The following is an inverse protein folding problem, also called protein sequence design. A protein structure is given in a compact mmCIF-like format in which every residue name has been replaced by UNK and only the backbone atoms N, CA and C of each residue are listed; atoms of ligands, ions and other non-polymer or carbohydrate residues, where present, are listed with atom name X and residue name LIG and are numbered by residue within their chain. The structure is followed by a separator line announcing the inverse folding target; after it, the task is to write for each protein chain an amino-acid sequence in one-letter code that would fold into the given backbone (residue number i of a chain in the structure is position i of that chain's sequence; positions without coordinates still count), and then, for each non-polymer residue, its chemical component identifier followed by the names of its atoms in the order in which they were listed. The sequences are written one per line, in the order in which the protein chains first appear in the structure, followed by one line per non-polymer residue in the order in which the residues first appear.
data_IF_857917477107
#
_entry.id   IF_857917477107
#
_cell.length_a   1.000
_cell.length_b   1.000
_cell.length_c   1.000
_cell.angle_alpha   90.00
_cell.angle_beta   90.00
_cell.angle_gamma   90.00
#
_symmetry.space_group_name_H-M   'P 1'
#
loop_
_entity.id
_entity.type
_entity.pdbx_description
1 polymer ?
#
# COMPACT_ATOMS: atom_id res chain seq x y z
N UNK A 1 -27.97 15.26 34.82
CA UNK A 1 -26.95 15.87 33.93
C UNK A 1 -25.82 15.21 33.67
N UNK A 2 -26.30 14.23 32.28
CA UNK A 2 -25.51 12.94 31.93
C UNK A 2 -24.46 13.24 31.51
N UNK A 3 -23.56 12.37 32.25
CA UNK A 3 -22.23 11.57 31.67
C UNK A 3 -20.75 12.25 31.15
N UNK A 4 -19.60 11.78 32.35
CA UNK A 4 -18.36 12.45 32.06
C UNK A 4 -17.91 11.38 30.57
N UNK A 5 -18.17 10.60 30.05
CA UNK A 5 -18.05 9.57 28.96
C UNK A 5 -17.84 10.06 27.41
N UNK A 6 -18.18 11.27 27.30
CA UNK A 6 -18.22 12.04 26.27
C UNK A 6 -17.18 12.33 25.75
N UNK A 7 -16.19 13.00 26.34
CA UNK A 7 -14.85 13.88 26.37
C UNK A 7 -13.93 13.08 25.52
N UNK A 8 -13.43 12.00 25.51
CA UNK A 8 -12.33 10.95 25.19
C UNK A 8 -12.95 10.69 23.53
N UNK A 9 -14.12 10.29 23.42
CA UNK A 9 -14.72 9.71 22.06
C UNK A 9 -14.98 10.96 21.02
N UNK A 10 -14.94 12.44 21.49
CA UNK A 10 -15.06 13.55 21.01
C UNK A 10 -13.45 13.77 20.52
N UNK A 11 -12.78 13.52 21.09
CA UNK A 11 -11.45 13.79 21.28
C UNK A 11 -10.62 12.71 20.12
N UNK A 12 -10.84 11.56 20.44
CA UNK A 12 -10.42 10.54 19.79
C UNK A 12 -11.02 10.58 18.04
N UNK A 13 -12.10 11.03 17.71
CA UNK A 13 -12.67 11.52 16.42
C UNK A 13 -12.20 12.62 15.81
N UNK A 14 -11.86 14.03 17.04
CA UNK A 14 -11.00 15.00 16.12
C UNK A 14 -9.67 14.29 15.83
N UNK A 15 -9.10 13.50 16.69
CA UNK A 15 -8.05 13.04 16.15
C UNK A 15 -7.65 12.15 15.13
N UNK A 16 -8.80 11.14 14.95
CA UNK A 16 -8.88 10.67 13.91
C UNK A 16 -8.62 11.68 12.53
N UNK A 17 -10.17 13.18 12.46
CA UNK A 17 -9.97 13.47 11.21
C UNK A 17 -9.10 14.46 10.91
N UNK A 18 -8.28 14.91 12.15
CA UNK A 18 -7.28 16.14 12.05
C UNK A 18 -5.93 15.50 11.52
N UNK A 19 -5.59 14.10 11.85
CA UNK A 19 -4.41 13.82 11.86
C UNK A 19 -4.52 12.32 11.00
N UNK A 20 -5.28 11.44 11.08
CA UNK A 20 -5.54 9.94 10.54
C UNK A 20 -6.04 10.14 9.28
N UNK A 21 -7.02 10.63 8.55
CA UNK A 21 -7.54 11.04 7.40
C UNK A 21 -6.59 11.32 6.87
N UNK A 22 -6.14 12.85 6.91
CA UNK A 22 -4.59 13.49 5.99
C UNK A 22 -3.62 12.34 5.69
N UNK A 23 -3.24 11.95 6.74
CA UNK A 23 -1.74 10.71 6.89
C UNK A 23 -2.38 9.59 5.66
N UNK A 24 -3.60 8.77 6.20
CA UNK A 24 -4.16 7.92 5.03
C UNK A 24 -4.22 8.03 3.68
N UNK A 25 -4.68 9.37 3.34
CA UNK A 25 -4.66 10.07 2.04
C UNK A 25 -3.59 10.07 1.68
N UNK A 26 -3.07 10.84 2.11
CA UNK A 26 -1.16 11.14 1.69
C UNK A 26 -0.50 9.63 1.15
N UNK A 27 -0.61 8.56 2.08
CA UNK A 27 -0.17 7.52 1.64
C UNK A 27 -0.92 6.87 0.91
N UNK A 28 -2.11 7.11 0.71
CA UNK A 28 -2.60 6.23 -0.92
C UNK A 28 -2.03 7.07 -2.19
N UNK A 29 -1.45 8.44 -1.65
CA UNK A 29 -1.37 8.95 -2.76
C UNK A 29 0.21 8.32 -3.37
N UNK A 30 1.10 8.38 -2.13
CA UNK A 30 2.56 7.86 -2.62
C UNK A 30 2.26 6.76 -3.24
N UNK A 31 1.58 5.55 -2.46
CA UNK A 31 1.38 3.90 -3.48
C UNK A 31 0.61 4.40 -4.68
N UNK A 32 -0.01 4.99 -5.04
CA UNK A 32 -0.65 5.26 -6.34
C UNK A 32 0.69 5.68 -7.70
N UNK A 33 1.46 6.54 -6.72
CA UNK A 33 2.53 6.86 -7.68
C UNK A 33 3.97 6.12 -7.54
N UNK A 34 3.95 5.21 -6.46
CA UNK A 34 5.01 4.47 -6.19
C UNK A 34 4.65 3.16 -7.31
N UNK A 35 3.50 3.10 -7.48
CA UNK A 35 2.91 1.70 -8.12
C UNK A 35 2.94 1.56 -9.28
N UNK A 36 2.63 2.64 -10.18
CA UNK A 36 2.99 3.47 -11.50
C UNK A 36 4.69 2.71 -11.30
N UNK A 37 5.04 3.43 -11.02
CA UNK A 37 6.88 3.32 -11.08
C UNK A 37 7.48 1.65 -11.25
N UNK A 38 6.69 1.40 -10.45
CA UNK A 38 6.90 -0.19 -9.86
C UNK A 38 6.03 -1.28 -11.18
N UNK A 39 5.58 -0.66 -11.74
CA UNK A 39 4.42 -1.71 -12.86
C UNK A 39 5.41 -1.41 -14.75
N UNK A 40 6.14 0.20 -14.56
CA UNK A 40 6.53 0.36 -15.49
C UNK A 40 8.39 -0.39 -15.81
N UNK A 41 8.42 -0.46 -14.31
CA UNK A 41 10.08 -1.08 -14.33
C UNK A 41 9.78 -2.94 -14.27
N UNK A 42 8.53 -3.42 -13.91
CA UNK A 42 8.29 -5.05 -13.63
C UNK A 42 8.05 -5.08 -15.46
N UNK A 43 7.24 -4.10 -15.85
CA UNK A 43 7.00 -4.26 -17.86
C UNK A 43 8.80 -4.19 -18.26
N UNK A 44 9.30 -3.50 -17.82
CA UNK A 44 11.12 -3.60 -18.75
C UNK A 44 11.62 -4.76 -18.45
N UNK A 45 11.53 -5.42 -16.82
CA UNK A 45 12.20 -6.37 -16.77
C UNK A 45 11.29 -8.11 -17.50
N UNK A 46 10.19 -8.05 -17.32
CA UNK A 46 9.41 -8.71 -18.01
C UNK A 46 9.60 -9.05 -19.24
N UNK A 47 10.12 -7.90 -20.28
CA UNK A 47 10.22 -7.61 -21.79
C UNK A 47 11.98 -8.40 -21.77
N UNK A 48 12.61 -8.28 -20.80
CA UNK A 48 14.12 -9.09 -21.00
C UNK A 48 14.11 -10.41 -20.42
N UNK A 49 12.79 -10.87 -19.06
CA UNK A 49 13.22 -12.19 -18.61
C UNK A 49 11.56 -12.41 -18.63
N UNK A 50 10.90 -12.89 -19.35
CA UNK A 50 9.83 -13.36 -19.41
C UNK A 50 9.11 -14.16 -18.11
N UNK A 51 10.05 -14.67 -17.69
CA UNK A 51 9.92 -15.60 -16.07
C UNK A 51 9.35 -15.21 -15.13
N UNK A 52 9.86 -13.33 -15.27
CA UNK A 52 9.55 -12.54 -14.36
C UNK A 52 7.98 -11.67 -14.50
N UNK A 53 6.96 -12.73 -13.89
CA UNK A 53 5.88 -12.00 -14.20
C UNK A 53 5.02 -11.14 -13.01
N UNK A 54 4.63 -9.50 -13.55
CA UNK A 54 3.86 -8.94 -12.51
C UNK A 54 2.94 -9.73 -11.93
N UNK A 55 2.72 -9.69 -10.77
CA UNK A 55 1.31 -9.80 -10.10
C UNK A 55 0.91 -8.62 -9.84
N UNK A 56 1.28 -7.19 -9.64
CA UNK A 56 1.04 -5.68 -9.09
C UNK A 56 -0.23 -5.67 -10.15
N UNK A 57 -1.65 -6.10 -9.38
CA UNK A 57 -3.07 -5.60 -10.01
C UNK A 57 -3.81 -4.58 -8.81
N UNK A 58 -4.08 -3.68 -9.94
CA UNK A 58 -5.36 -2.41 -8.67
C UNK A 58 -7.05 -2.63 -8.80
N UNK A 59 -7.01 -2.93 -8.12
CA UNK A 59 -8.58 -3.23 -7.67
C UNK A 59 -9.24 -2.32 -6.53
N UNK A 60 -9.91 -1.56 -7.32
CA UNK A 60 -10.71 -0.74 -6.76
C UNK A 60 -9.87 0.57 -5.97
N UNK A 61 -8.48 0.80 -6.29
CA UNK A 61 -7.72 1.25 -5.61
C UNK A 61 -7.29 0.53 -5.06
N UNK A 62 -6.77 -0.52 -4.35
CA UNK A 62 -5.76 -0.91 -3.31
C UNK A 62 -4.81 -2.04 -4.40
N UNK A 63 -4.01 -2.35 -4.53
CA UNK A 63 -3.01 -2.84 -5.30
C UNK A 63 -2.75 -3.78 -4.29
N UNK A 64 -3.14 -5.38 -5.07
CA UNK A 64 -2.82 -6.55 -4.30
C UNK A 64 -1.16 -6.95 -4.51
N UNK A 65 -0.61 -7.72 -3.77
CA UNK A 65 0.72 -7.67 -3.39
C UNK A 65 1.31 -6.85 -2.64
N UNK A 66 0.48 -5.67 -2.79
CA UNK A 66 1.44 -4.29 -1.78
C UNK A 66 1.02 -4.03 -0.49
N UNK A 67 2.20 -3.88 0.16
CA UNK A 67 2.10 -3.55 1.64
C UNK A 67 2.67 -2.48 2.11
N UNK A 68 2.23 -1.40 2.73
CA UNK A 68 3.32 -0.21 3.89
C UNK A 68 3.99 -0.81 4.77
N UNK A 69 4.99 -0.92 4.63
CA UNK A 69 5.65 -1.25 6.19
C UNK A 69 6.16 0.12 7.12
N UNK A 70 5.96 1.15 6.47
CA UNK A 70 6.06 2.61 6.96
C UNK A 70 5.62 3.69 5.71
N UNK A 71 5.83 5.31 6.62
CA UNK A 71 5.20 6.11 5.74
C UNK A 71 5.97 6.38 4.18
N UNK A 72 7.39 5.93 4.47
CA UNK A 72 8.14 6.14 3.35
C UNK A 72 8.64 4.47 2.44
N UNK A 73 8.33 3.62 3.59
CA UNK A 73 8.51 1.90 3.07
C UNK A 73 7.52 1.31 2.61
N UNK A 74 8.01 0.42 1.14
CA UNK A 74 6.35 -0.28 0.73
C UNK A 74 7.06 -1.72 0.34
N UNK A 75 6.59 -2.72 0.56
CA UNK A 75 6.63 -3.88 0.19
C UNK A 75 5.79 -4.45 -1.14
N UNK A 76 6.39 -4.78 -2.15
CA UNK A 76 5.70 -5.15 -3.63
C UNK A 76 5.97 -6.45 -3.45
N UNK A 77 5.27 -7.77 -3.44
CA UNK A 77 5.08 -8.94 -3.35
C UNK A 77 4.81 -9.55 -4.70
N UNK A 78 5.82 -9.68 -5.65
CA UNK A 78 6.08 -10.58 -6.62
C UNK A 78 5.61 -11.77 -6.30
N UNK A 79 4.71 -12.59 -7.51
CA UNK A 79 4.86 -13.79 -7.90
C UNK A 79 5.95 -14.14 -8.56
N UNK A 80 7.20 -14.41 -8.73
CA UNK A 80 8.05 -14.79 -8.78
C UNK A 80 7.71 -16.73 -9.31
N UNK A 81 7.46 -17.35 -10.26
CA UNK A 81 7.16 -18.89 -10.33
C UNK A 81 8.69 -19.59 -10.00
N UNK A 82 9.69 -18.93 -9.10
CA UNK A 82 10.60 -19.27 -8.80
C UNK A 82 10.18 -19.49 -7.14
N UNK A 83 9.89 -21.27 -7.03
CA UNK A 83 10.07 -21.79 -5.54
C UNK A 83 11.69 -21.37 -5.77
N UNK A 84 11.85 -20.90 -4.51
CA UNK A 84 13.73 -20.32 -4.47
C UNK A 84 13.79 -21.95 -3.27
N UNK A 85 13.23 -22.98 -3.52
CA UNK A 85 13.53 -24.20 -3.32
C UNK A 85 13.74 -25.25 -4.06
N UNK A 86 13.73 -24.92 -5.79
CA UNK A 86 14.67 -25.35 -6.95
C UNK A 86 15.59 -25.69 -7.62
N UNK A 87 16.73 -24.83 -6.65
CA UNK A 87 18.38 -25.35 -7.13
C UNK A 87 18.69 -26.38 -6.04
#
# INVERSE_FOLDING_TARGET
MLCPTNNFALQLNKYFVEKVIPRKNSIYKAVREVSKVVTEVLREVEAQEPRFISSLNELNGRFEGFSSASHTEFEVRNITDYNINDV
#
